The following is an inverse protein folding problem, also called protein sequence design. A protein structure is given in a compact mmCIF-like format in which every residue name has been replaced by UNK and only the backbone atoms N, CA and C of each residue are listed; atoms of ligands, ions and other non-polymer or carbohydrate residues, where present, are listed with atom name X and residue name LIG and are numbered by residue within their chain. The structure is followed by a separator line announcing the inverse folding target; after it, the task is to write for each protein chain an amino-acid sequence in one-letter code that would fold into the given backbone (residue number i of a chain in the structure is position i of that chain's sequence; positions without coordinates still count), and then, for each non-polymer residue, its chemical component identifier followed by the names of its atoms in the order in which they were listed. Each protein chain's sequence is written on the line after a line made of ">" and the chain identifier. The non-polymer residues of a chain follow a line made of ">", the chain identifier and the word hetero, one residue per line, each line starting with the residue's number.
data_IF_803492074142
#
_entry.id   IF_803492074142
#
_cell.length_a   1.000
_cell.length_b   1.000
_cell.length_c   1.000
_cell.angle_alpha   90.00
_cell.angle_beta   90.00
_cell.angle_gamma   90.00
#
_symmetry.space_group_name_H-M   'P 1'
#
loop_
_entity.id
_entity.type
_entity.pdbx_description
1 polymer ?
#
# COMPACT_ATOMS: atom_id res chain seq x y z
N UNK A 1 -14.42 12.83 -5.74
CA UNK A 1 -13.06 12.40 -6.64
C UNK A 1 -12.04 12.70 -5.88
N UNK A 2 -11.39 12.28 -5.00
CA UNK A 2 -9.90 12.74 -4.61
C UNK A 2 -8.84 12.20 -5.36
N UNK A 3 -8.70 13.28 -6.20
CA UNK A 3 -7.91 13.38 -7.27
C UNK A 3 -7.26 14.19 -7.56
N UNK A 4 -7.03 15.55 -6.90
CA UNK A 4 -6.44 16.44 -7.45
C UNK A 4 -4.68 16.57 -6.88
N UNK A 5 -4.12 15.72 -7.80
CA UNK A 5 -2.64 16.20 -8.03
C UNK A 5 -1.79 15.43 -6.79
N UNK A 6 -2.02 14.80 -6.05
CA UNK A 6 -1.21 14.06 -5.76
C UNK A 6 -0.33 12.81 -6.36
N UNK A 7 0.79 12.40 -6.48
CA UNK A 7 1.04 11.57 -7.24
C UNK A 7 0.97 10.00 -6.78
N UNK A 8 0.68 9.12 -7.62
CA UNK A 8 0.21 7.91 -6.76
C UNK A 8 1.34 6.85 -6.77
N UNK A 9 1.97 5.77 -6.02
CA UNK A 9 2.45 4.89 -6.39
C UNK A 9 1.81 3.72 -6.76
N UNK A 10 2.66 2.58 -7.76
CA UNK A 10 2.00 1.70 -7.74
C UNK A 10 1.35 1.02 -6.71
N UNK A 11 1.74 0.93 -5.56
CA UNK A 11 0.79 0.43 -4.76
C UNK A 11 -0.35 1.02 -4.19
N UNK A 12 -0.03 2.88 -4.05
CA UNK A 12 -1.19 3.57 -4.27
C UNK A 12 -2.70 3.46 -5.21
N UNK A 13 -2.07 3.10 -6.37
CA UNK A 13 -2.55 3.12 -7.49
C UNK A 13 -4.02 1.65 -7.09
N UNK A 14 -3.47 0.42 -6.61
CA UNK A 14 -3.74 -0.88 -6.41
C UNK A 14 -4.80 -0.36 -5.70
N UNK A 15 -4.26 0.04 -4.38
CA UNK A 15 -5.28 0.40 -3.30
C UNK A 15 -6.91 0.61 -4.17
N UNK A 16 -6.44 2.13 -4.87
CA UNK A 16 -7.69 3.25 -5.61
C UNK A 16 -8.55 1.70 -6.47
N UNK A 17 -7.55 1.04 -7.37
CA UNK A 17 -8.26 0.29 -8.08
C UNK A 17 -9.26 -0.83 -7.42
N UNK A 18 -9.02 -0.95 -6.24
CA UNK A 18 -9.50 -2.37 -5.40
C UNK A 18 -10.54 -1.89 -4.85
N UNK A 19 -10.79 -0.51 -4.40
CA UNK A 19 -11.77 0.06 -3.18
C UNK A 19 -10.87 -0.27 -2.33
N UNK A 20 -9.85 -0.59 -1.85
CA UNK A 20 -8.82 -0.84 -0.29
C UNK A 20 -8.76 0.53 0.08
N UNK A 21 -9.61 0.46 1.37
CA UNK A 21 -9.15 2.22 2.34
C UNK A 21 -7.52 2.01 2.64
N UNK A 22 -7.34 3.00 2.83
CA UNK A 22 -5.77 3.36 3.97
C UNK A 22 -6.39 2.82 4.97
N UNK A 23 -7.41 3.19 5.85
CA UNK A 23 -7.40 3.34 7.24
C UNK A 23 -8.04 1.70 7.49
N UNK A 24 -8.40 0.92 6.99
CA UNK A 24 -8.37 -0.39 6.89
C UNK A 24 -7.62 -1.28 6.63
N UNK A 25 -6.64 -1.21 5.95
CA UNK A 25 -5.23 -1.25 5.56
C UNK A 25 -4.55 -1.45 7.01
N UNK A 26 -4.47 0.57 7.57
CA UNK A 26 -3.83 0.68 8.49
C UNK A 26 -4.34 0.24 10.16
N UNK A 27 -5.44 -0.54 10.22
CA UNK A 27 -6.12 -0.93 11.06
C UNK A 27 -5.87 -2.58 11.41
N UNK A 28 -5.66 -2.79 10.22
CA UNK A 28 -5.26 -4.61 9.89
C UNK A 28 -3.94 -4.80 10.26
N UNK A 29 -3.05 -4.34 9.47
CA UNK A 29 -1.24 -4.10 9.20
C UNK A 29 -0.87 -3.54 10.66
N UNK A 30 -1.77 -2.88 11.65
CA UNK A 30 -1.13 -2.26 12.65
C UNK A 30 0.11 -1.22 12.50
N UNK A 31 0.04 -0.42 11.34
CA UNK A 31 1.20 0.20 10.43
C UNK A 31 0.63 1.56 10.86
N UNK A 32 1.60 2.67 11.29
CA UNK A 32 1.27 4.02 11.18
C UNK A 32 0.55 5.22 9.76
N UNK A 33 -0.51 5.57 10.46
CA UNK A 33 -1.10 6.40 8.88
C UNK A 33 -0.17 7.09 8.01
N UNK A 34 1.06 7.68 8.39
CA UNK A 34 2.16 8.06 7.94
C UNK A 34 2.60 7.42 7.09
N UNK A 35 3.30 6.25 7.29
CA UNK A 35 3.81 5.10 6.51
C UNK A 35 3.14 4.65 5.79
N UNK A 36 1.46 3.97 5.76
CA UNK A 36 0.97 3.79 5.00
C UNK A 36 0.46 4.88 3.97
N UNK A 37 0.66 5.79 4.16
CA UNK A 37 -0.05 7.29 3.43
C UNK A 37 1.30 7.55 2.36
N UNK A 38 2.83 7.73 3.09
CA UNK A 38 3.63 7.25 2.57
C UNK A 38 3.76 6.71 0.90
N UNK A 39 3.78 5.64 1.68
CA UNK A 39 3.62 4.57 1.00
C UNK A 39 2.82 4.61 -0.59
N UNK A 40 1.48 5.04 -0.32
CA UNK A 40 0.87 5.40 -1.73
C UNK A 40 0.70 6.36 -2.71
N UNK A 41 1.60 7.50 -1.84
CA UNK A 41 1.46 8.68 -2.53
C UNK A 41 3.27 9.14 -2.94
N UNK A 42 3.99 8.50 -2.08
CA UNK A 42 5.51 9.13 -2.69
C UNK A 42 6.46 8.14 -3.09
N UNK A 43 6.86 8.05 -4.01
CA UNK A 43 7.29 7.04 -5.65
C UNK A 43 8.79 7.15 -4.76
N UNK A 44 9.03 7.76 -4.28
CA UNK A 44 10.87 7.88 -3.57
C UNK A 44 10.83 7.00 -1.99
N UNK A 45 9.46 6.68 -1.74
CA UNK A 45 9.39 5.78 -0.23
C UNK A 45 8.89 4.21 -1.09
N UNK A 46 10.24 3.79 0.08
CA UNK A 46 9.99 2.15 -0.33
C UNK A 46 10.02 1.61 1.51
N UNK A 47 9.18 0.81 1.59
CA UNK A 47 9.11 -0.06 2.53
C UNK A 47 10.28 -0.59 2.77
N UNK A 48 10.12 -0.79 4.41
CA UNK A 48 11.45 -1.87 5.13
C UNK A 48 10.54 -3.22 4.80
N UNK A 49 11.36 -4.07 5.28
CA UNK A 49 11.42 -5.52 4.91
C UNK A 49 10.03 -6.15 6.07
N UNK A 50 9.99 -5.52 6.86
CA UNK A 50 8.85 -5.95 7.99
C UNK A 50 7.53 -4.98 7.26
N UNK A 51 7.81 -4.07 7.45
CA UNK A 51 6.57 -2.88 6.55
C UNK A 51 5.97 -3.66 5.38
N UNK A 52 6.29 -4.29 4.48
CA UNK A 52 6.06 -4.97 3.36
C UNK A 52 5.95 -6.43 3.28
N UNK A 53 6.12 -6.85 4.47
CA UNK A 53 5.74 -8.88 4.81
C UNK A 53 4.50 -8.40 5.62
N UNK A 54 4.26 -7.21 6.38
CA UNK A 54 2.83 -6.60 7.29
C UNK A 54 1.58 -6.40 6.11
N UNK A 55 2.31 -5.43 4.99
CA UNK A 55 0.99 -4.96 4.49
C UNK A 55 1.21 -6.52 3.11
N UNK A 56 1.74 -7.07 2.67
CA UNK A 56 1.48 -8.05 1.95
C UNK A 56 0.76 -9.41 2.57
N UNK A 57 1.06 -9.24 3.96
CA UNK A 57 0.00 -10.44 4.62
C UNK A 57 -1.83 -9.97 4.40
N UNK A 58 -1.72 -8.91 4.71
CA UNK A 58 -3.36 -8.52 5.01
C UNK A 58 -3.57 -8.15 3.53
N UNK A 59 -2.82 -7.99 2.48
CA UNK A 59 -3.37 -7.94 0.55
C UNK A 59 -3.49 -9.22 0.59
N UNK A 60 -3.13 -10.33 1.51
CA UNK A 60 -2.75 -12.03 0.24
C UNK A 60 -4.19 -12.53 0.87
N UNK A 61 -4.77 -11.61 2.37
CA UNK A 61 -6.33 -12.42 2.61
C UNK A 61 -7.14 -11.71 1.74
N UNK A 62 -6.55 -11.18 0.26
CA UNK A 62 -8.33 -10.67 -0.02
C UNK A 62 -8.16 -11.30 -1.83
N UNK A 63 -6.04 -11.19 -2.11
CA UNK A 63 -5.26 -12.11 -3.27
C UNK A 63 -4.37 -12.88 -2.99
N UNK A 64 -4.29 -14.08 -2.92
CA UNK A 64 -3.07 -14.50 -2.47
C UNK A 64 -2.25 -14.48 -3.29
N UNK A 65 -2.02 -14.02 -4.87
CA UNK A 65 -1.30 -14.04 -5.68
C UNK A 65 -0.30 -12.92 -5.66
N UNK A 66 -1.08 -11.72 -5.16
CA UNK A 66 0.05 -10.44 -4.60
C UNK A 66 1.45 -10.43 -4.11
N UNK A 67 2.91 -10.15 -4.66
CA UNK A 67 3.65 -10.16 -4.59
C UNK A 67 4.29 -8.55 -4.34
N UNK A 68 5.46 -8.48 -3.73
CA UNK A 68 5.79 -7.14 -3.72
C UNK A 68 6.65 -6.54 -4.66
N UNK A 69 6.63 -7.24 -5.78
CA UNK A 69 7.08 -6.83 -7.20
C UNK A 69 6.15 -5.78 -7.76
N UNK A 70 4.98 -6.32 -7.33
CA UNK A 70 3.44 -5.71 -8.26
C UNK A 70 3.74 -4.30 -7.28
N UNK A 71 4.45 -3.53 -6.59
CA UNK A 71 4.30 -2.79 -6.16
C UNK A 71 5.32 -1.94 -5.94
N UNK A 72 6.69 -2.40 -5.53
CA UNK A 72 8.10 -1.80 -5.28
C UNK A 72 9.30 -2.67 -6.10
N UNK A 73 9.81 -1.75 -6.90
CA UNK A 73 10.99 -2.01 -7.70
C UNK A 73 11.78 -3.03 -6.61
N UNK A 74 12.47 -4.41 -6.29
CA UNK A 74 12.99 -5.25 -5.63
C UNK A 74 13.94 -5.76 -6.60
#
# INVERSE_FOLDING_TARGET
>A
MWGLGKKRTKFGKYLDKHGIEQEWLIRKSGLGRNTVGDLANNPDRSPTRKTMQKILKVLRELDPRIKADDFWDM
#
